data_IF_280385985372
#
_entry.id   IF_280385985372
#
_cell.length_a   1.000
_cell.length_b   1.000
_cell.length_c   1.000
_cell.angle_alpha   90.00
_cell.angle_beta   90.00
_cell.angle_gamma   90.00
#
_symmetry.space_group_name_H-M   'P 1'
#
loop_
_entity.id
_entity.type
_entity.pdbx_description
1 polymer ?
#
# COMPACT_ATOMS: atom_id res chain seq x y z
N UNK A 1 -10.49 9.78 23.48
CA UNK A 1 -10.53 8.85 22.68
C UNK A 1 -11.71 8.23 23.19
N UNK A 2 -12.78 7.70 21.82
CA UNK A 2 -13.78 7.16 22.49
C UNK A 2 -13.58 5.65 21.58
N UNK A 3 -14.49 4.44 21.62
CA UNK A 3 -14.76 3.30 20.73
C UNK A 3 -13.45 2.95 21.07
N UNK A 4 -12.25 2.51 21.73
CA UNK A 4 -10.68 2.13 21.67
C UNK A 4 -11.32 0.34 22.71
N UNK A 5 -11.15 -0.45 21.33
CA UNK A 5 -11.32 -1.84 22.03
C UNK A 5 -9.64 -2.33 22.45
N UNK A 6 -8.40 -1.97 22.15
CA UNK A 6 -7.42 -1.88 22.98
C UNK A 6 -6.42 -1.03 22.80
N UNK A 7 -5.45 -0.72 23.41
CA UNK A 7 -3.90 0.05 23.28
C UNK A 7 -2.83 -0.66 23.90
N UNK A 8 -1.67 -0.82 22.69
CA UNK A 8 -0.32 -1.74 22.90
C UNK A 8 0.64 -0.96 23.06
N UNK A 9 1.20 -0.57 24.03
CA UNK A 9 2.50 0.22 23.46
C UNK A 9 3.89 -0.65 23.94
N UNK A 10 4.98 -0.21 22.36
CA UNK A 10 6.00 -0.63 22.79
C UNK A 10 7.08 0.43 22.47
N UNK A 11 7.71 0.18 23.43
CA UNK A 11 9.27 1.59 23.61
C UNK A 11 10.38 0.38 24.25
N UNK A 12 11.19 0.94 23.00
CA UNK A 12 12.70 0.57 22.90
C UNK A 12 13.73 2.24 22.92
N UNK A 13 15.00 2.30 23.10
CA UNK A 13 15.72 3.24 23.16
C UNK A 13 15.45 3.73 21.66
N UNK A 14 14.85 5.26 22.25
CA UNK A 14 14.76 6.76 21.07
C UNK A 14 13.27 6.21 20.17
N UNK A 15 12.72 5.37 20.35
CA UNK A 15 11.43 4.82 19.57
C UNK A 15 10.32 4.37 20.94
N UNK A 16 8.47 5.04 20.60
CA UNK A 16 7.93 4.93 21.68
C UNK A 16 6.84 4.51 20.18
N UNK A 17 5.91 3.45 19.94
CA UNK A 17 5.41 2.78 19.39
C UNK A 17 4.07 2.36 20.51
N UNK A 18 2.95 3.35 19.97
CA UNK A 18 1.37 3.14 20.53
C UNK A 18 0.53 2.54 19.64
N UNK A 19 -0.31 1.29 19.74
CA UNK A 19 -0.76 1.02 18.56
C UNK A 19 -2.09 0.92 19.17
N UNK A 20 -3.20 1.77 18.98
CA UNK A 20 -4.31 1.89 18.79
C UNK A 20 -5.58 1.07 17.79
N UNK A 21 -6.38 -0.27 18.54
CA UNK A 21 -6.98 -0.81 17.99
C UNK A 21 -8.60 -0.28 18.23
N UNK A 22 -9.36 0.26 17.50
CA UNK A 22 -10.65 0.64 17.55
C UNK A 22 -11.86 -1.07 17.65
N UNK A 23 -12.95 -0.73 17.76
CA UNK A 23 -14.27 -1.22 17.65
C UNK A 23 -14.53 -1.41 16.06
N UNK A 24 -15.23 -2.44 15.62
CA UNK A 24 -15.70 -2.85 14.17
C UNK A 24 -16.46 -2.10 13.65
N UNK A 25 -17.36 -1.21 14.32
CA UNK A 25 -18.07 -0.74 13.51
C UNK A 25 -18.16 1.11 13.73
N UNK A 26 -16.77 1.49 13.78
CA UNK A 26 -16.59 2.78 13.37
C UNK A 26 -16.10 3.17 12.28
N UNK A 27 -15.85 4.70 12.18
CA UNK A 27 -15.33 5.59 10.87
C UNK A 27 -14.03 5.21 11.10
N UNK A 28 -13.06 4.14 10.24
CA UNK A 28 -11.68 4.39 10.33
C UNK A 28 -11.16 5.99 9.96
N UNK A 29 -11.78 6.80 8.78
CA UNK A 29 -11.48 7.82 8.58
C UNK A 29 -11.44 9.25 10.37
N UNK A 30 -12.49 8.84 10.68
CA UNK A 30 -12.94 10.01 11.64
C UNK A 30 -12.42 9.09 12.76
N UNK A 31 -11.65 7.99 13.06
CA UNK A 31 -11.26 7.82 14.14
C UNK A 31 -9.83 8.30 14.31
N UNK A 32 -9.62 8.54 12.61
CA UNK A 32 -7.58 8.71 12.28
C UNK A 32 -7.56 10.05 12.75
N UNK A 33 -8.68 11.06 12.56
CA UNK A 33 -8.40 12.80 12.15
C UNK A 33 -8.78 12.43 14.20
N UNK A 34 -9.58 12.19 14.23
CA UNK A 34 -9.82 12.59 15.92
C UNK A 34 -8.60 12.28 16.64
N UNK A 35 -8.21 10.94 16.47
CA UNK A 35 -6.67 10.96 16.90
C UNK A 35 -5.18 11.77 16.30
N UNK A 36 -5.19 11.91 15.23
CA UNK A 36 -4.68 13.47 14.56
C UNK A 36 -4.77 15.02 15.39
N UNK A 37 -5.74 15.19 16.10
CA UNK A 37 -6.00 16.16 16.70
C UNK A 37 -5.67 16.05 17.80
N UNK A 38 -5.89 14.91 18.50
CA UNK A 38 -5.70 14.59 19.80
C UNK A 38 -4.35 14.43 20.40
N UNK A 39 -3.40 13.88 19.10
CA UNK A 39 -1.99 13.89 19.50
C UNK A 39 -1.19 14.89 18.86
N UNK A 40 -1.79 15.89 17.81
CA UNK A 40 -1.29 17.31 17.85
C UNK A 40 -1.86 18.25 19.02
N UNK A 41 -2.95 18.14 20.09
CA UNK A 41 -3.29 18.90 20.94
C UNK A 41 -2.29 18.16 22.21
N UNK A 42 -1.42 17.28 21.94
CA UNK A 42 -0.61 16.31 23.39
C UNK A 42 0.95 17.06 22.73
N UNK A 43 1.61 17.76 21.58
CA UNK A 43 2.34 17.95 21.03
C UNK A 43 3.31 18.85 21.86
N UNK A 44 2.63 20.09 22.50
CA UNK A 44 3.04 21.23 23.51
C UNK A 44 3.87 20.66 24.84
N UNK A 45 2.97 19.83 24.96
CA UNK A 45 3.30 18.61 26.07
C UNK A 45 4.37 17.85 26.56
N UNK A 46 4.79 17.27 25.24
CA UNK A 46 5.54 15.89 25.42
C UNK A 46 7.05 16.69 25.73
N UNK A 47 8.06 16.12 26.29
CA UNK A 47 9.55 16.52 26.09
C UNK A 47 9.97 16.92 25.06
N UNK A 48 10.96 17.89 25.24
CA UNK A 48 11.63 18.26 23.72
C UNK A 48 12.72 17.16 23.07
N UNK A 49 13.35 16.40 23.70
CA UNK A 49 13.67 15.36 23.05
C UNK A 49 13.06 14.40 22.33
N UNK A 50 11.16 14.70 22.11
CA UNK A 50 10.58 14.05 20.96
C UNK A 50 10.78 14.72 19.86
N UNK A 51 11.16 14.20 18.71
CA UNK A 51 11.81 14.72 17.77
C UNK A 51 10.87 14.78 16.56
N UNK A 52 10.24 13.77 16.36
CA UNK A 52 8.83 13.12 15.39
C UNK A 52 7.64 12.84 15.97
N UNK A 53 6.63 12.38 15.82
CA UNK A 53 5.42 12.03 16.21
C UNK A 53 4.90 11.70 14.41
N UNK A 54 4.38 10.28 14.12
CA UNK A 54 3.95 10.05 12.92
C UNK A 54 3.00 8.98 13.40
N UNK A 55 1.54 9.71 12.71
CA UNK A 55 0.69 8.97 13.20
C UNK A 55 0.21 7.86 11.64
N UNK A 56 0.19 6.57 11.87
CA UNK A 56 -0.12 5.58 10.83
C UNK A 56 -2.09 4.86 10.69
N UNK A 57 -2.25 5.24 9.66
CA UNK A 57 -3.36 4.67 9.26
C UNK A 57 -3.12 2.94 9.08
N UNK A 58 -3.77 2.37 9.48
CA UNK A 58 -3.57 0.41 9.07
C UNK A 58 -5.11 0.13 9.05
N UNK A 59 -5.89 0.09 8.06
CA UNK A 59 -6.95 -0.70 7.54
C UNK A 59 -6.49 -2.42 7.00
N UNK A 60 -7.47 -3.01 6.91
CA UNK A 60 -7.36 -4.58 6.21
C UNK A 60 -7.18 -4.44 5.11
N UNK A 61 -7.53 -2.85 4.16
CA UNK A 61 -7.33 -2.96 2.84
C UNK A 61 -6.19 -2.53 2.05
N UNK A 62 -5.06 -2.33 3.33
CA UNK A 62 -3.75 -1.59 3.19
C UNK A 62 -2.99 -2.93 2.89
N UNK A 63 -3.35 -3.93 2.34
CA UNK A 63 -2.74 -4.97 2.16
C UNK A 63 -1.94 -4.45 0.40
N UNK A 64 -0.84 -4.92 0.19
CA UNK A 64 -0.51 -4.70 -0.70
C UNK A 64 -0.82 -6.20 -1.81
N UNK A 65 -1.78 -5.71 -3.01
CA UNK A 65 -2.41 -6.61 -4.05
C UNK A 65 -1.04 -7.14 -4.97
N UNK A 66 -0.18 -6.24 -5.14
CA UNK A 66 0.78 -6.06 -6.24
C UNK A 66 2.37 -6.01 -5.58
N UNK A 67 3.25 -6.57 -6.01
CA UNK A 67 4.69 -6.45 -5.73
C UNK A 67 5.32 -6.35 -7.09
N UNK A 68 5.98 -5.57 -7.43
CA UNK A 68 7.14 -5.85 -8.61
C UNK A 68 8.40 -5.92 -8.67
N UNK A 69 9.10 -6.70 -8.79
CA UNK A 69 11.05 -6.28 -8.56
C UNK A 69 11.26 -5.92 -10.18
N UNK A 70 12.16 -5.14 -9.89
CA UNK A 70 13.15 -4.67 -10.83
C UNK A 70 14.63 -4.76 -10.22
N UNK A 71 15.13 -5.97 -11.10
CA UNK A 71 16.27 -6.50 -10.46
C UNK A 71 17.59 -6.13 -11.91
N UNK A 72 18.59 -5.41 -11.11
CA UNK A 72 20.18 -5.29 -11.86
C UNK A 72 21.13 -6.52 -10.77
N UNK A 73 22.25 -6.82 -11.90
CA UNK A 73 23.75 -7.12 -10.91
C UNK A 73 24.42 -5.76 -11.37
N UNK A 74 24.29 -5.19 -12.41
CA UNK A 74 25.57 -4.23 -13.06
C UNK A 74 24.98 -2.86 -13.34
N UNK A 75 24.18 -2.33 -12.89
CA UNK A 75 23.33 -0.85 -13.14
C UNK A 75 23.70 -0.40 -11.88
N UNK A 76 23.76 0.92 -12.15
CA UNK A 76 24.26 2.26 -11.08
C UNK A 76 22.78 2.16 -10.08
N UNK A 77 22.76 2.31 -8.92
CA UNK A 77 22.27 2.59 -8.17
C UNK A 77 20.93 3.66 -8.27
N UNK A 78 21.27 4.78 -8.71
CA UNK A 78 20.63 6.08 -9.33
C UNK A 78 19.53 5.34 -10.59
N UNK A 79 20.34 4.66 -11.60
CA UNK A 79 19.20 4.22 -12.61
C UNK A 79 18.57 3.11 -12.32
N UNK A 80 18.50 2.24 -10.91
CA UNK A 80 17.82 0.96 -10.42
C UNK A 80 16.66 1.91 -9.52
N UNK A 81 17.18 3.06 -8.96
CA UNK A 81 16.10 3.98 -7.80
C UNK A 81 15.11 4.67 -9.10
N UNK A 82 15.74 5.25 -10.11
CA UNK A 82 14.85 6.00 -10.94
C UNK A 82 14.04 5.10 -11.76
N UNK A 83 14.12 4.19 -12.02
CA UNK A 83 13.36 2.76 -12.46
C UNK A 83 12.43 2.52 -11.91
N UNK A 84 12.60 2.44 -10.60
CA UNK A 84 11.34 2.24 -9.72
C UNK A 84 10.46 3.33 -9.75
N UNK A 85 11.29 4.61 -9.29
CA UNK A 85 10.14 6.12 -9.03
C UNK A 85 9.58 5.86 -10.38
N UNK A 86 9.69 5.78 -11.54
CA UNK A 86 9.38 5.63 -12.90
C UNK A 86 8.18 4.61 -13.30
N UNK A 87 8.41 3.56 -12.45
CA UNK A 87 7.31 2.72 -12.79
C UNK A 87 6.31 3.12 -11.55
N UNK A 88 6.84 3.60 -10.36
CA UNK A 88 5.79 4.42 -9.46
C UNK A 88 4.58 5.32 -9.82
N UNK A 89 5.31 6.34 -10.71
CA UNK A 89 4.72 7.16 -11.22
C UNK A 89 3.57 6.65 -12.29
N UNK A 90 4.09 4.95 -12.87
CA UNK A 90 3.31 4.86 -13.70
C UNK A 90 1.92 4.20 -13.31
N UNK A 91 2.26 3.21 -11.86
CA UNK A 91 1.48 2.84 -11.50
C UNK A 91 0.35 3.63 -10.78
N UNK A 92 0.53 4.34 -10.41
CA UNK A 92 -0.07 5.76 -9.72
C UNK A 92 -1.21 6.72 -10.74
N UNK A 93 -0.89 6.17 -11.97
CA UNK A 93 -2.05 6.81 -12.97
C UNK A 93 -3.43 5.67 -13.10
N UNK A 94 -3.20 4.74 -12.21
CA UNK A 94 -4.54 3.53 -11.97
C UNK A 94 -5.36 3.86 -11.02
N UNK A 95 -6.59 4.06 -11.72
CA UNK A 95 -7.35 4.89 -10.52
C UNK A 95 -7.50 4.14 -9.32
N UNK A 96 -7.89 2.56 -9.47
CA UNK A 96 -8.44 1.27 -8.45
C UNK A 96 -6.57 1.30 -7.51
N UNK A 97 -5.77 1.52 -8.01
CA UNK A 97 -4.30 1.12 -6.72
C UNK A 97 -4.66 2.81 -6.31
N UNK A 98 -4.03 1.58 -4.07
CA UNK A 98 -3.52 3.30 -3.94
C UNK A 98 -2.11 2.99 -3.14
N UNK A 99 -1.44 3.47 -2.45
CA UNK A 99 -0.09 3.32 -1.48
C UNK A 99 0.93 2.91 -2.69
N UNK A 100 0.76 3.21 -3.19
CA UNK A 100 1.93 2.80 -4.73
C UNK A 100 3.33 3.19 -3.97
N UNK A 101 4.52 2.24 -3.43
CA UNK A 101 5.69 2.67 -2.71
C UNK A 101 6.87 1.89 -3.50
N UNK A 102 8.01 2.70 -3.15
CA UNK A 102 9.00 2.30 -3.99
C UNK A 102 9.92 1.71 -2.62
N UNK A 103 10.15 0.53 -2.76
CA UNK A 103 10.73 -0.51 -1.18
C UNK A 103 12.33 -1.02 -1.94
N UNK A 104 13.19 -0.43 -1.11
CA UNK A 104 14.77 -1.06 -1.24
C UNK A 104 15.13 -0.22 -1.93
N UNK A 105 14.96 1.36 -2.42
CA UNK A 105 15.70 2.34 -2.84
C UNK A 105 16.14 3.03 -1.65
N UNK A 106 17.28 3.40 -1.90
CA UNK A 106 18.07 4.57 -0.62
C UNK A 106 17.90 5.75 -0.90
N UNK A 107 17.62 6.13 0.25
CA UNK A 107 17.73 7.39 0.13
C UNK A 107 18.60 8.50 0.28
N UNK A 108 18.37 9.16 -0.94
CA UNK A 108 19.37 10.44 -1.57
C UNK A 108 19.51 11.68 -0.59
N UNK A 109 20.53 11.50 -0.25
CA UNK A 109 21.22 12.92 0.76
C UNK A 109 22.16 13.93 0.08
N UNK A 110 22.20 14.77 0.51
CA UNK A 110 23.28 15.72 0.42
C UNK A 110 24.25 15.71 1.54
N UNK A 111 25.13 15.23 1.27
CA UNK A 111 26.33 15.09 2.42
C UNK A 111 26.85 16.01 2.37
N UNK A 112 27.18 16.52 3.66
CA UNK A 112 28.39 17.66 3.89
C UNK A 112 29.47 17.35 4.96
N UNK A 113 30.21 17.17 4.35
CA UNK A 113 31.80 16.69 4.84
C UNK A 113 32.77 17.52 5.40
N UNK A 114 32.73 17.98 6.86
CA UNK A 114 33.20 18.95 7.52
C UNK A 114 35.06 18.84 7.51
N UNK A 115 35.42 19.92 6.75
CA UNK A 115 36.52 20.37 7.05
C UNK A 115 37.47 20.44 8.58
N UNK A 116 37.46 19.50 9.71
CA UNK A 116 37.80 20.09 10.95
C UNK A 116 39.25 20.90 11.33
N UNK A 117 40.15 20.72 10.74
CA UNK A 117 41.42 21.42 10.60
C UNK A 117 41.04 23.12 10.11
N UNK A 118 40.42 23.20 8.95
CA UNK A 118 39.77 24.87 8.18
C UNK A 118 38.88 25.47 9.44
N UNK A 119 37.98 24.75 10.18
CA UNK A 119 37.33 25.17 10.91
C UNK A 119 38.03 25.44 12.13
N UNK A 120 38.82 24.82 12.59
CA UNK A 120 39.67 24.76 13.68
C UNK A 120 40.27 26.27 14.04
N UNK A 121 41.24 26.61 12.62
CA UNK A 121 42.02 27.43 12.21
C UNK A 121 41.03 28.81 12.11
N UNK A 122 40.03 28.90 11.57
CA UNK A 122 38.97 30.05 11.01
C UNK A 122 37.95 29.59 12.90
N UNK A 123 38.17 29.26 13.73
CA UNK A 123 37.87 29.30 15.54
C UNK A 123 35.90 29.18 14.74
N UNK A 124 35.73 28.29 14.01
CA UNK A 124 34.26 27.59 13.54
C UNK A 124 33.57 26.66 13.90
N UNK A 125 32.68 26.76 15.25
CA UNK A 125 32.02 25.58 15.66
C UNK A 125 31.68 24.72 14.52
N UNK A 126 30.81 23.43 14.50
CA UNK A 126 29.90 22.58 13.95
C UNK A 126 28.90 23.42 13.75
N UNK A 127 28.09 23.39 15.27
CA UNK A 127 27.16 24.04 15.67
C UNK A 127 26.65 25.06 15.02
N UNK A 128 27.52 26.17 14.38
CA UNK A 128 27.34 27.37 13.88
C UNK A 128 27.08 26.88 12.32
N UNK A 129 27.73 25.42 11.61
CA UNK A 129 27.45 25.60 10.18
C UNK A 129 26.04 24.37 10.43
N UNK A 130 26.10 23.84 11.17
CA UNK A 130 24.35 23.04 11.61
C UNK A 130 23.38 24.22 11.45
N UNK A 131 23.15 25.19 12.35
CA UNK A 131 22.35 26.46 12.61
C UNK A 131 22.24 27.29 11.38
N UNK A 132 23.53 27.31 10.81
CA UNK A 132 23.33 28.34 9.79
C UNK A 132 22.12 27.39 8.09
N UNK A 133 22.94 26.18 7.80
CA UNK A 133 22.44 25.51 7.55
C UNK A 133 20.68 24.99 7.42
N UNK A 134 20.42 25.41 9.01
CA UNK A 134 18.63 25.04 9.37
C UNK A 134 18.25 26.31 8.96
N UNK A 135 18.85 27.51 9.34
CA UNK A 135 18.61 28.76 9.12
C UNK A 135 17.49 28.91 7.71
N UNK A 136 18.74 28.52 6.61
CA UNK A 136 18.37 28.69 5.32
C UNK A 136 17.38 28.03 4.98
N UNK A 137 16.82 27.06 5.27
CA UNK A 137 16.48 26.17 5.07
C UNK A 137 14.83 26.40 6.14
N UNK A 138 15.16 27.17 6.60
CA UNK A 138 13.72 27.10 7.36
C UNK A 138 12.57 28.31 6.50
N UNK A 139 11.37 27.82 6.34
CA UNK A 139 10.31 28.36 5.29
C UNK A 139 9.61 29.20 6.71
N UNK A 140 10.04 30.57 6.60
CA UNK A 140 9.70 31.68 7.51
C UNK A 140 8.07 32.56 6.44
N UNK A 141 7.15 31.98 7.12
CA UNK A 141 5.74 33.02 6.88
C UNK A 141 6.30 34.48 6.35
N UNK A 142 6.25 35.20 5.75
CA UNK A 142 6.74 36.53 5.24
C UNK A 142 5.40 37.54 5.32
N UNK A 143 4.28 36.73 5.88
CA UNK A 143 3.03 37.45 6.29
C UNK A 143 1.99 37.55 4.95
N UNK A 144 1.50 38.98 5.19
CA UNK A 144 0.61 39.20 3.94
C UNK A 144 0.83 40.85 3.41
N UNK A 145 1.01 41.00 2.67
CA UNK A 145 0.49 42.11 1.66
C UNK A 145 -1.12 42.39 1.51
N UNK A 146 -1.41 43.26 1.95
CA UNK A 146 -2.61 43.92 1.37
C UNK A 146 -2.43 44.84 0.27
N UNK A 147 -3.10 45.02 -0.65
CA UNK A 147 -2.82 45.65 -1.62
C UNK A 147 -4.51 45.93 -2.72
N UNK A 148 -5.13 46.97 -1.87
CA UNK A 148 -6.24 47.59 -1.93
C UNK A 148 -7.68 46.69 -1.64
N UNK A 149 -8.05 46.01 -2.04
CA UNK A 149 -8.97 44.53 -1.26
C UNK A 149 -8.37 43.12 -1.77
N UNK A 150 -7.32 42.96 -1.96
CA UNK A 150 -6.65 41.73 -2.11
C UNK A 150 -5.44 41.48 -0.88
N UNK A 151 -5.47 40.35 -0.58
CA UNK A 151 -3.99 39.87 0.22
C UNK A 151 -3.66 39.10 -0.32
N UNK A 152 -2.37 39.21 -0.42
CA UNK A 152 -0.96 38.32 -0.88
C UNK A 152 -0.20 37.48 -0.36
N UNK A 153 -0.47 36.32 0.04
CA UNK A 153 0.45 35.68 0.65
C UNK A 153 1.56 35.77 0.59
N UNK A 154 2.70 36.43 1.54
CA UNK A 154 4.19 36.14 1.15
C UNK A 154 5.01 35.13 1.63
N UNK A 155 5.53 33.63 0.83
CA UNK A 155 5.84 33.02 1.21
C UNK A 155 7.28 33.21 1.03
N UNK A 156 8.38 32.55 2.05
CA UNK A 156 9.97 33.17 1.46
C UNK A 156 10.17 31.34 1.03
N UNK A 157 10.66 30.91 -0.42
CA UNK A 157 10.74 29.54 -0.72
C UNK A 157 12.62 29.29 -0.31
N UNK A 158 12.45 28.92 1.19
CA UNK A 158 13.99 28.69 1.75
C UNK A 158 14.02 27.17 1.40
N UNK A 159 13.72 26.74 0.76
CA UNK A 159 14.37 25.60 -0.38
C UNK A 159 15.35 25.67 -0.67
N UNK A 160 16.40 24.70 -0.72
CA UNK A 160 17.64 24.41 -1.30
C UNK A 160 17.28 24.22 -3.14
N UNK A 161 17.49 24.50 -4.08
CA UNK A 161 17.24 24.04 -5.52
C UNK A 161 18.48 23.04 -5.89
N UNK A 162 19.86 22.98 -5.43
CA UNK A 162 20.70 22.51 -6.12
C UNK A 162 22.07 23.12 -5.12
N UNK A 163 22.80 21.83 -5.54
CA UNK A 163 23.93 21.92 -4.94
C UNK A 163 24.75 22.97 -4.54
N UNK A 164 24.81 23.92 -5.24
CA UNK A 164 25.52 24.98 -5.57
C UNK A 164 25.34 26.28 -4.25
N UNK A 165 24.22 26.45 -4.14
CA UNK A 165 22.94 27.08 -3.77
C UNK A 165 23.75 26.18 -1.64
N UNK A 166 23.40 25.46 -1.78
CA UNK A 166 24.54 24.82 -0.26
C UNK A 166 25.62 25.06 -0.25
N UNK A 167 26.39 24.76 -1.23
CA UNK A 167 27.96 25.18 -1.28
C UNK A 167 27.82 26.70 -0.81
N UNK A 168 27.35 27.62 -1.33
CA UNK A 168 27.10 28.88 -1.34
C UNK A 168 26.54 29.52 0.20
N UNK A 169 26.24 28.65 0.76
CA UNK A 169 25.40 29.24 2.02
C UNK A 169 26.68 29.80 3.38
N UNK A 170 25.97 31.33 3.56
CA UNK A 170 27.09 31.71 4.46
C UNK A 170 27.06 31.46 6.23
N UNK A 171 27.93 30.78 6.11
CA UNK A 171 28.60 30.41 7.44
C UNK A 171 28.61 31.50 8.93
N UNK A 172 29.25 32.14 8.25
CA UNK A 172 29.81 33.43 9.42
C UNK A 172 30.35 34.74 8.33
N UNK A 173 30.23 36.42 8.73
CA UNK A 173 31.20 36.92 8.23
C UNK A 173 29.93 38.11 7.93
N UNK A 174 30.88 39.23 7.43
CA UNK A 174 29.92 40.22 6.65
C UNK A 174 30.97 41.23 5.36
N UNK A 175 30.10 41.14 4.22
CA UNK A 175 30.89 41.76 2.86
C UNK A 175 32.38 40.75 2.77
N UNK A 176 33.29 41.45 2.26
CA UNK A 176 34.75 40.66 1.74
C UNK A 176 34.95 39.90 2.61
N UNK A 177 35.00 39.46 3.87
CA UNK A 177 35.23 38.76 4.68
C UNK A 177 33.77 37.36 5.39
N UNK A 178 33.44 37.02 4.20
CA UNK A 178 32.25 35.74 4.37
C UNK A 178 32.91 34.68 4.27
N UNK A 179 32.61 33.63 5.13
CA UNK A 179 32.97 32.29 4.96
C UNK A 179 31.87 31.63 4.50
N UNK A 180 31.57 31.03 3.60
CA UNK A 180 30.84 30.14 2.54
C UNK A 180 31.23 28.77 2.88
N UNK A 181 30.11 27.68 2.86
CA UNK A 181 30.11 26.40 3.19
C UNK A 181 31.16 25.57 2.51
N UNK A 182 31.29 25.93 1.30
CA UNK A 182 32.30 25.64 0.83
C UNK A 182 33.80 25.58 0.78
N UNK A 183 34.12 26.60 1.79
CA UNK A 183 35.49 27.08 2.15
C UNK A 183 35.69 26.11 3.18
N UNK A 184 35.03 25.39 3.76
CA UNK A 184 34.79 24.77 5.10
C UNK A 184 34.60 23.27 4.91
N UNK A 185 33.84 22.84 3.75
CA UNK A 185 33.81 21.40 4.16
C UNK A 185 33.39 21.26 2.20
N UNK A 186 33.33 20.12 1.95
CA UNK A 186 32.57 19.08 0.64
C UNK A 186 31.38 19.40 0.82
N UNK A 187 30.56 19.57 -0.24
CA UNK A 187 29.40 19.33 -0.37
C UNK A 187 28.83 18.51 -1.64
N UNK A 188 28.33 17.25 -1.76
CA UNK A 188 28.08 16.14 -2.39
C UNK A 188 26.83 15.47 -2.49
N UNK A 189 26.07 14.82 -3.70
CA UNK A 189 25.14 14.03 -3.52
C UNK A 189 25.63 12.55 -2.99
N UNK A 190 24.82 11.83 -1.91
CA UNK A 190 25.13 10.64 -1.67
C UNK A 190 23.84 9.59 -1.60
N UNK A 191 24.13 8.59 -0.97
CA UNK A 191 23.48 7.88 -0.68
C UNK A 191 23.23 7.72 1.24
N UNK A 192 22.39 8.00 1.86
CA UNK A 192 22.08 7.15 3.29
C UNK A 192 22.47 5.80 3.71
N UNK A 193 22.68 5.70 4.72
CA UNK A 193 23.00 4.19 5.67
C UNK A 193 21.73 3.54 4.52
N UNK A 194 22.50 1.99 4.15
CA UNK A 194 21.25 0.86 3.82
C UNK A 194 20.52 0.29 5.23
N UNK A 195 19.51 1.03 5.46
CA UNK A 195 18.97 0.79 6.63
C UNK A 195 17.93 -0.46 5.63
N UNK A 196 17.48 -0.90 5.08
CA UNK A 196 16.80 -1.63 3.79
C UNK A 196 17.45 -1.87 2.76
N UNK A 197 17.62 -3.42 2.79
CA UNK A 197 17.94 -4.31 1.51
C UNK A 197 17.20 -5.03 1.18
N UNK A 198 17.07 -5.07 -0.38
CA UNK A 198 15.66 -5.80 -0.42
C UNK A 198 16.77 -6.85 -1.76
N UNK A 199 16.27 -8.10 -1.83
CA UNK A 199 16.85 -9.24 -2.87
C UNK A 199 16.01 -9.96 -3.27
N UNK A 200 15.83 -10.25 -4.47
CA UNK A 200 15.14 -11.36 -4.99
C UNK A 200 16.24 -12.82 -5.71
N UNK A 201 15.99 -13.97 -5.18
CA UNK A 201 17.03 -14.80 -5.70
C UNK A 201 18.59 -14.55 -5.79
N UNK A 202 18.62 -14.07 -4.20
CA UNK A 202 20.05 -13.07 -4.56
C UNK A 202 20.49 -11.52 -4.77
N UNK A 203 20.15 -11.79 -5.83
CA UNK A 203 20.13 -10.48 -6.56
C UNK A 203 19.59 -9.10 -6.14
N UNK A 204 20.07 -7.65 -6.07
CA UNK A 204 19.92 -6.88 -5.77
C UNK A 204 18.56 -6.49 -6.03
N UNK A 205 17.32 -5.89 -5.63
CA UNK A 205 16.40 -5.38 -6.03
C UNK A 205 15.68 -4.51 -5.75
N UNK A 206 14.75 -3.62 -6.04
CA UNK A 206 13.62 -2.45 -5.85
C UNK A 206 12.48 -3.46 -5.90
N UNK A 207 11.76 -3.03 -4.98
CA UNK A 207 10.30 -3.35 -4.87
C UNK A 207 9.15 -2.60 -5.40
N UNK A 208 8.30 -2.60 -6.57
CA UNK A 208 7.42 -1.48 -6.01
C UNK A 208 6.21 -2.16 -5.85
N UNK A 209 5.45 -1.47 -4.93
CA UNK A 209 4.22 -2.42 -4.13
C UNK A 209 3.02 -1.24 -4.57
N UNK A 210 1.82 -1.82 -4.40
CA UNK A 210 0.49 -1.15 -4.64
C UNK A 210 -0.60 -1.92 -4.03
N UNK A 211 -1.61 -1.17 -3.58
CA UNK A 211 -2.68 -1.97 -2.57
C UNK A 211 -3.48 -1.51 -3.24
N UNK A 212 -5.00 -2.10 -3.08
CA UNK A 212 -6.08 -1.71 -3.67
C UNK A 212 -6.76 -0.94 -2.76
N UNK A 213 -7.66 0.30 -3.80
CA UNK A 213 -8.84 0.96 -3.08
C UNK A 213 -9.73 0.04 -2.34
N UNK A 214 -10.61 0.52 -1.27
CA UNK A 214 -12.02 -0.09 -0.71
C UNK A 214 -12.81 -0.02 -2.00
N UNK A 215 -13.63 -1.27 -1.97
CA UNK A 215 -15.14 -1.34 -2.92
C UNK A 215 -14.71 -1.61 -4.40
N UNK A 216 -13.00 -1.59 -4.68
CA UNK A 216 -12.55 -1.39 -6.22
C UNK A 216 -12.47 -3.11 -6.54
N UNK A 217 -12.69 -3.77 -7.83
CA UNK A 217 -12.21 -4.74 -8.27
C UNK A 217 -10.65 -5.27 -8.38
N UNK A 218 -10.59 -6.54 -7.88
CA UNK A 218 -8.93 -7.09 -8.10
C UNK A 218 -8.78 -6.90 -9.64
N UNK A 219 -9.57 -8.01 -10.29
CA UNK A 219 -9.51 -8.21 -11.35
C UNK A 219 -9.66 -7.39 -12.68
N UNK A 220 -10.84 -6.16 -11.96
CA UNK A 220 -10.48 -5.04 -13.03
C UNK A 220 -9.48 -3.78 -12.76
N UNK A 221 -8.33 -3.97 -12.02
CA UNK A 221 -7.56 -3.19 -11.24
C UNK A 221 -6.49 -4.02 -11.97
N UNK A 222 -6.45 -5.43 -11.94
CA UNK A 222 -5.71 -5.71 -13.01
C UNK A 222 -5.49 -5.79 -14.46
N UNK A 223 -6.93 -5.72 -15.26
CA UNK A 223 -6.86 -5.41 -16.48
C UNK A 223 -6.43 -4.00 -16.91
N UNK A 224 -6.17 -3.15 -15.58
CA UNK A 224 -5.69 -1.54 -15.86
C UNK A 224 -4.20 -1.50 -15.48
N UNK A 225 -3.73 -2.29 -14.60
CA UNK A 225 -1.98 -2.16 -14.74
C UNK A 225 -1.52 -3.16 -15.62
N UNK A 226 -1.92 -4.73 -16.00
CA UNK A 226 -1.16 -5.90 -16.89
C UNK A 226 -0.67 -4.79 -17.78
N UNK A 227 -1.13 -3.91 -18.67
CA UNK A 227 -0.48 -3.11 -20.06
C UNK A 227 0.30 -2.85 -19.80
N UNK A 228 0.13 -1.45 -18.38
CA UNK A 228 1.44 -0.96 -18.41
C UNK A 228 2.74 -1.37 -17.72
N UNK A 229 2.47 -2.66 -16.74
CA UNK A 229 3.44 -3.51 -16.59
C UNK A 229 3.75 -4.33 -17.88
N UNK A 230 3.60 -4.56 -18.82
CA UNK A 230 4.22 -4.71 -19.85
C UNK A 230 4.54 -3.73 -21.01
N UNK A 231 3.77 -2.72 -20.99
CA UNK A 231 4.70 -1.49 -21.87
C UNK A 231 5.92 -1.12 -21.28
N UNK A 232 6.11 -0.79 -19.58
CA UNK A 232 6.90 -0.68 -18.83
C UNK A 232 8.12 -1.19 -19.16
N UNK A 233 8.01 -2.89 -18.60
CA UNK A 233 8.86 -4.10 -18.54
C UNK A 233 9.70 -4.04 -20.43
N UNK A 234 8.68 -3.44 -21.53
CA UNK A 234 9.21 -3.46 -22.71
C UNK A 234 10.22 -2.10 -23.01
N UNK A 235 10.30 -1.41 -22.32
CA UNK A 235 10.92 0.12 -22.20
C UNK A 235 12.48 0.12 -21.49
N UNK A 236 12.40 -0.56 -20.71
CA UNK A 236 13.48 -0.90 -19.66
C UNK A 236 14.96 -1.48 -20.73
N UNK A 237 16.18 -1.38 -20.10
CA UNK A 237 17.38 -1.22 -20.46
C UNK A 237 17.75 -2.62 -20.08
N UNK A 238 18.27 -3.11 -20.94
CA UNK A 238 18.60 -4.76 -21.04
C UNK A 238 19.65 -5.25 -19.92
N UNK A 239 20.13 -4.36 -18.71
CA UNK A 239 20.30 -4.54 -17.99
C UNK A 239 19.75 -4.74 -16.57
N UNK A 240 18.19 -4.25 -16.65
CA UNK A 240 17.31 -4.32 -15.71
C UNK A 240 16.57 -4.99 -16.43
N UNK A 241 16.47 -6.29 -15.20
CA UNK A 241 15.32 -7.14 -15.27
C UNK A 241 13.98 -6.85 -14.47
N UNK A 242 12.71 -6.98 -15.35
CA UNK A 242 11.29 -6.50 -14.75
C UNK A 242 10.33 -7.86 -14.31
N UNK A 243 9.94 -8.47 -12.71
CA UNK A 243 9.35 -9.62 -12.47
C UNK A 243 8.09 -9.55 -12.11
N UNK A 244 7.34 -9.69 -12.07
CA UNK A 244 5.92 -9.40 -10.81
C UNK A 244 5.58 -10.77 -10.20
N UNK A 245 6.62 -10.25 -9.16
CA UNK A 245 6.91 -11.41 -7.94
C UNK A 245 5.85 -11.79 -7.27
N UNK A 246 4.24 -11.21 -7.25
CA UNK A 246 3.41 -11.33 -6.29
C UNK A 246 2.26 -10.23 -6.66
N UNK A 247 1.15 -11.07 -7.35
CA UNK A 247 0.08 -10.47 -8.15
C UNK A 247 -1.11 -11.62 -7.36
N UNK A 248 -2.10 -10.71 -5.91
CA UNK A 248 -3.13 -11.23 -5.90
C UNK A 248 -4.07 -11.46 -6.84
N UNK A 249 -4.48 -10.79 -8.10
CA UNK A 249 -5.33 -11.17 -9.07
C UNK A 249 -5.39 -12.06 -9.18
N UNK A 250 -4.24 -13.18 -9.75
CA UNK A 250 -4.05 -14.14 -10.35
C UNK A 250 -4.19 -15.00 -9.32
N UNK A 251 -3.98 -15.13 -7.83
CA UNK A 251 -4.34 -15.75 -7.06
C UNK A 251 -5.96 -15.80 -6.21
N UNK A 252 -6.55 -15.18 -6.84
CA UNK A 252 -8.23 -14.70 -6.85
C UNK A 252 -8.54 -15.32 -8.24
N UNK A 253 -8.04 -15.12 -9.23
CA UNK A 253 -8.53 -15.86 -10.18
C UNK A 253 -8.50 -17.43 -10.27
N UNK A 254 -7.19 -17.89 -9.98
CA UNK A 254 -7.04 -19.25 -9.97
C UNK A 254 -8.07 -20.07 -8.63
N UNK A 255 -8.42 -19.08 -7.72
CA UNK A 255 -9.21 -19.77 -6.61
C UNK A 255 -10.46 -19.82 -7.38
N UNK A 256 -11.04 -18.87 -7.67
CA UNK A 256 -12.32 -18.57 -8.92
C UNK A 256 -12.82 -20.08 -9.82
N UNK A 257 -11.60 -19.62 -10.34
CA UNK A 257 -11.84 -21.17 -11.71
C UNK A 257 -12.09 -22.24 -10.80
N UNK A 258 -10.67 -22.63 -9.74
CA UNK A 258 -10.83 -24.03 -8.78
C UNK A 258 -11.85 -24.23 -8.30
N UNK A 259 -12.50 -23.26 -7.82
CA UNK A 259 -14.06 -22.97 -7.12
C UNK A 259 -15.15 -23.45 -8.35
N UNK A 260 -15.04 -23.14 -9.17
CA UNK A 260 -16.05 -23.02 -10.58
C UNK A 260 -16.16 -24.71 -11.10
N UNK A 261 -14.34 -25.11 -10.86
CA UNK A 261 -14.48 -26.71 -11.35
C UNK A 261 -15.33 -27.35 -10.04
N UNK A 262 -14.45 -27.51 -8.91
CA UNK A 262 -15.19 -28.23 -7.95
C UNK A 262 -16.69 -28.64 -7.41
N UNK A 263 -16.58 -26.84 -8.22
CA UNK A 263 -18.43 -27.08 -8.38
C UNK A 263 -19.04 -27.83 -9.34
N UNK A 264 -18.55 -27.59 -10.23
CA UNK A 264 -18.74 -28.71 -12.03
C UNK A 264 -18.75 -30.32 -11.18
N UNK A 265 -17.67 -30.73 -10.50
CA UNK A 265 -17.47 -31.83 -10.04
C UNK A 265 -18.57 -32.63 -9.10
N UNK A 266 -19.02 -31.36 -8.20
CA UNK A 266 -19.80 -31.62 -7.09
C UNK A 266 -21.52 -31.90 -7.72
N UNK A 267 -21.85 -31.12 -9.12
CA UNK A 267 -22.93 -31.77 -9.46
C UNK A 267 -22.80 -32.47 -10.35
N UNK A 268 -21.64 -33.01 -11.13
CA UNK A 268 -21.67 -34.40 -11.34
C UNK A 268 -21.36 -35.48 -10.76
N UNK A 269 -21.09 -35.33 -9.31
CA UNK A 269 -21.17 -36.37 -8.29
C UNK A 269 -22.56 -36.75 -7.74
N UNK A 270 -23.17 -35.82 -7.91
CA UNK A 270 -24.62 -35.85 -7.30
C UNK A 270 -25.44 -36.51 -8.66
N UNK A 271 -25.14 -35.98 -9.42
CA UNK A 271 -25.91 -36.65 -10.85
C UNK A 271 -25.67 -38.30 -10.80
N UNK A 272 -24.81 -38.64 -10.69
CA UNK A 272 -24.09 -40.08 -10.89
C UNK A 272 -24.99 -40.51 -9.43
N UNK A 273 -24.68 -40.01 -8.48
CA UNK A 273 -25.89 -40.65 -7.11
C UNK A 273 -27.22 -40.68 -7.39
N UNK A 274 -27.72 -39.88 -8.24
CA UNK A 274 -28.99 -39.70 -8.09
C UNK A 274 -29.72 -40.85 -9.82
N UNK A 275 -28.69 -41.19 -10.05
CA UNK A 275 -29.32 -42.08 -11.44
C UNK A 275 -30.04 -43.58 -11.17
N UNK A 276 -29.92 -44.00 -10.05
CA UNK A 276 -30.88 -44.80 -9.38
C UNK A 276 -32.34 -44.36 -9.20
N UNK A 277 -32.30 -43.65 -8.52
CA UNK A 277 -33.80 -42.88 -8.06
C UNK A 277 -34.65 -42.45 -9.81
N UNK A 278 -33.76 -42.63 -11.02
CA UNK A 278 -34.68 -42.02 -12.49
C UNK A 278 -33.82 -41.44 -12.99
N UNK A 279 -34.09 -41.25 -14.18
CA UNK A 279 -33.92 -39.70 -14.94
C UNK A 279 -34.25 -38.41 -14.72
N UNK A 280 -35.34 -38.62 -14.66
CA UNK A 280 -36.24 -37.14 -14.30
C UNK A 280 -35.82 -36.82 -12.94
N UNK A 281 -35.63 -37.27 -11.81
CA UNK A 281 -35.25 -36.45 -10.91
C UNK A 281 -34.41 -36.29 -10.28
N UNK A 282 -33.07 -36.57 -11.46
CA UNK A 282 -31.86 -36.49 -11.41
C UNK A 282 -31.60 -34.89 -11.76
N UNK A 283 -32.86 -34.94 -13.12
CA UNK A 283 -32.43 -33.55 -14.19
C UNK A 283 -32.99 -32.44 -13.38
N UNK A 284 -34.01 -32.62 -12.51
CA UNK A 284 -34.78 -31.80 -11.46
C UNK A 284 -33.60 -31.08 -10.37
N UNK A 285 -33.07 -32.45 -10.02
CA UNK A 285 -32.17 -31.77 -8.94
C UNK A 285 -30.71 -31.26 -9.57
N UNK A 286 -30.61 -31.63 -10.82
CA UNK A 286 -29.19 -31.01 -11.67
C UNK A 286 -29.37 -29.64 -11.64
N UNK A 287 -30.91 -28.93 -12.02
CA UNK A 287 -31.48 -27.89 -12.38
C UNK A 287 -31.45 -27.03 -10.94
N UNK A 288 -31.73 -27.84 -9.75
CA UNK A 288 -32.70 -26.71 -9.37
C UNK A 288 -31.32 -26.14 -8.22
N UNK A 289 -29.87 -27.29 -8.11
CA UNK A 289 -28.78 -26.85 -7.53
C UNK A 289 -28.06 -25.46 -7.97
N UNK A 290 -27.60 -25.19 -9.39
CA UNK A 290 -27.16 -24.22 -9.81
C UNK A 290 -27.92 -22.81 -9.81
N UNK A 291 -29.67 -22.96 -9.93
CA UNK A 291 -30.20 -21.92 -9.78
C UNK A 291 -30.35 -21.36 -8.80
N UNK A 292 -30.64 -22.43 -7.54
CA UNK A 292 -30.41 -21.93 -5.54
C UNK A 292 -29.61 -21.14 -5.80
N UNK A 293 -28.05 -21.55 -5.96
CA UNK A 293 -26.79 -20.56 -5.92
C UNK A 293 -26.25 -19.57 -7.00
N UNK A 294 -27.52 -19.16 -7.69
CA UNK A 294 -27.32 -18.38 -8.65
C UNK A 294 -27.75 -17.03 -8.23
N UNK A 295 -29.47 -17.68 -7.41
CA UNK A 295 -30.20 -16.39 -6.84
C UNK A 295 -29.31 -16.35 -5.29
N UNK A 296 -28.65 -17.20 -4.94
CA UNK A 296 -27.70 -16.43 -3.84
C UNK A 296 -26.75 -16.45 -4.13
N UNK A 297 -26.45 -15.71 -5.38
CA UNK A 297 -25.46 -15.00 -5.42
C UNK A 297 -26.15 -13.81 -5.77
N UNK A 298 -27.04 -13.29 -7.06
CA UNK A 298 -27.62 -12.60 -6.85
C UNK A 298 -28.27 -11.66 -5.80
N UNK A 299 -28.39 -12.76 -4.72
CA UNK A 299 -29.30 -11.63 -3.16
C UNK A 299 -28.02 -11.18 -2.37
N UNK A 300 -26.78 -11.94 -2.69
CA UNK A 300 -25.51 -11.63 -1.92
C UNK A 300 -25.24 -9.95 -2.89
N UNK A 301 -25.53 -9.65 -3.91
CA UNK A 301 -24.98 -8.48 -4.69
C UNK A 301 -25.70 -7.45 -4.41
N UNK A 302 -27.63 -7.93 -4.31
CA UNK A 302 -28.58 -6.92 -3.77
C UNK A 302 -28.09 -6.24 -2.71
N UNK A 303 -27.97 -6.64 -1.49
CA UNK A 303 -27.23 -6.64 -0.76
C UNK A 303 -25.78 -5.60 -0.11
N UNK A 304 -25.37 -5.40 -1.32
CA UNK A 304 -24.25 -5.30 -1.19
C UNK A 304 -22.98 -5.57 -1.19
N UNK A 305 -23.41 -7.16 -0.74
CA UNK A 305 -21.99 -7.89 -0.28
C UNK A 305 -21.11 -8.16 -1.61
N UNK A 306 -19.69 -8.39 -1.50
CA UNK A 306 -18.91 -8.45 -2.71
C UNK A 306 -18.66 -10.05 -2.45
N UNK A 307 -18.26 -10.65 -3.73
CA UNK A 307 -17.70 -12.28 -3.19
C UNK A 307 -16.64 -12.16 -3.13
N UNK A 308 -16.31 -12.77 -1.94
CA UNK A 308 -14.92 -12.94 -1.12
C UNK A 308 -14.93 -14.44 -0.64
N UNK A 309 -13.70 -14.63 -0.03
CA UNK A 309 -12.97 -16.05 0.71
C UNK A 309 -14.49 -16.12 1.59
N UNK A 310 -15.18 -15.94 1.74
CA UNK A 310 -15.72 -16.22 3.26
C UNK A 310 -17.18 -16.58 2.68
N UNK A 311 -17.96 -15.36 1.35
CA UNK A 311 -18.53 -15.98 0.87
C UNK A 311 -18.96 -17.25 -0.04
N UNK A 312 -17.81 -17.58 -0.54
CA UNK A 312 -17.64 -18.75 -1.45
C UNK A 312 -17.31 -19.91 -0.28
N UNK A 313 -17.12 -19.72 0.76
CA UNK A 313 -16.61 -20.71 1.46
C UNK A 313 -17.99 -21.43 2.10
N UNK A 314 -18.99 -20.27 2.57
CA UNK A 314 -20.42 -19.96 2.81
C UNK A 314 -21.06 -20.85 1.69
N UNK A 315 -20.81 -20.22 0.06
CA UNK A 315 -21.74 -21.12 -0.98
C UNK A 315 -21.23 -22.65 -0.88
N UNK A 316 -20.08 -23.11 -0.79
CA UNK A 316 -19.65 -24.94 -1.01
C UNK A 316 -20.69 -25.37 0.45
N UNK A 317 -20.63 -24.47 1.46
CA UNK A 317 -21.35 -25.45 2.64
C UNK A 317 -22.69 -25.33 2.38
N UNK A 318 -23.55 -24.15 1.69
CA UNK A 318 -24.57 -24.49 1.32
C UNK A 318 -24.82 -25.32 0.04
N UNK A 319 -24.11 -25.65 -0.75
CA UNK A 319 -24.39 -26.73 -1.71
C UNK A 319 -24.64 -27.82 -1.49
N UNK A 320 -23.52 -28.14 0.34
CA UNK A 320 -23.78 -29.53 0.65
C UNK A 320 -25.16 -29.53 1.62
N UNK A 321 -25.99 -28.51 1.61
CA UNK A 321 -27.19 -28.92 2.04
C UNK A 321 -28.14 -28.52 1.12
N UNK A 322 -28.13 -28.16 0.40
CA UNK A 322 -29.20 -27.76 -0.92
C UNK A 322 -29.24 -29.63 -1.67
N UNK A 323 -28.32 -30.15 -1.25
CA UNK A 323 -27.70 -31.37 -2.25
C UNK A 323 -28.91 -32.97 -1.36
N UNK A 324 -28.87 -32.27 0.31
CA UNK A 324 -29.11 -33.49 0.94
C UNK A 324 -30.97 -32.99 0.66
N UNK A 325 -31.51 -31.88 0.94
CA UNK A 325 -32.41 -31.03 1.47
C UNK A 325 -33.14 -31.59 -0.54
N UNK A 326 -32.56 -31.74 -1.37
CA UNK A 326 -32.83 -31.85 -2.71
C UNK A 326 -33.24 -33.66 -2.98
N UNK A 327 -31.93 -34.61 -2.32
CA UNK A 327 -32.46 -35.73 -2.24
C UNK A 327 -33.82 -36.31 -1.86
N UNK A 328 -33.66 -35.54 -0.21
CA UNK A 328 -35.11 -36.24 0.27
C UNK A 328 -36.52 -35.52 0.14
N UNK A 329 -36.53 -34.22 -0.80
CA UNK A 329 -37.56 -34.00 -1.34
C UNK A 329 -37.86 -35.15 -2.37
N UNK A 330 -36.73 -35.45 -3.28
CA UNK A 330 -37.26 -36.25 -4.43
C UNK A 330 -37.88 -37.32 -4.09
N UNK A 331 -37.03 -38.11 -3.49
CA UNK A 331 -37.17 -39.47 -2.68
C UNK A 331 -38.70 -39.51 -1.94
N UNK A 332 -39.17 -38.02 -0.95
CA UNK A 332 -40.20 -38.21 -0.52
C UNK A 332 -41.54 -38.19 -2.21
N UNK A 333 -41.19 -37.55 -2.84
CA UNK A 333 -42.50 -37.40 -3.99
C UNK A 333 -42.53 -38.67 -5.08
N UNK A 334 -41.26 -39.62 -5.15
CA UNK A 334 -41.37 -40.66 -5.91
C UNK A 334 -41.87 -42.13 -4.85
N UNK A 335 -42.12 -41.33 -3.60
CA UNK A 335 -42.52 -42.64 -2.75
C UNK A 335 -44.14 -42.25 -2.85
N UNK A 336 -44.28 -41.06 -2.45
CA UNK A 336 -46.09 -40.80 -2.53
C UNK A 336 -46.75 -41.04 -4.15
N UNK A 337 -46.23 -40.92 -5.10
CA UNK A 337 -46.24 -41.43 -6.25
C UNK A 337 -47.03 -42.64 -6.65
N UNK A 338 -45.17 -43.48 -5.88
CA UNK A 338 -46.18 -45.14 -5.83
C UNK A 338 -46.78 -45.74 -4.89
N UNK A 339 -47.30 -44.50 -3.74
CA UNK A 339 -48.23 -45.09 -3.02
C UNK A 339 -49.81 -44.88 -3.93
N UNK A 340 -49.85 -44.18 -4.51
CA UNK A 340 -51.12 -43.59 -5.56
C UNK A 340 -51.92 -44.51 -6.36
N UNK A 341 -50.21 -45.45 -7.23
CA UNK A 341 -50.46 -46.07 -8.48
C UNK A 341 -51.27 -47.36 -7.83
N UNK A 342 -51.07 -47.99 -6.14
CA UNK A 342 -51.56 -49.22 -5.63
C UNK A 342 -52.88 -48.82 -5.61
#
# INVERSE_FOLDING_TARGET
LQDIKRIRSFIRDGLAVMQVDYNYHVDVNDKYNELIREVNALRDKLPREVRSIEVQKATASDVNILQVALISENTSRDALDKAGDDLQAELEKVTQLKNVKVNGAAERIVRVDLHLEKMAHLHIPALLVANALQSESANIPGGNIIEGTKSFNVKTNSNYSNLQEIRNTIITGRGVNTILLKDIADVYYDYGPDTYITRLNGHRCIFVNAALKPGENISLAQESYKPILEKFRAGLPSNIDMQAHFDQADNVNDRLYNLGLDFLIAIGLVLITLLPLGNRASLVVMIAIPLSIGIGVILLNLFGYNLNQLSIVGLVVALGLLVDDSIVVVENLISALTIQVF
#
